data_IF_813839887820
#
_entry.id   IF_813839887820
#
_cell.length_a   1.000
_cell.length_b   1.000
_cell.length_c   1.000
_cell.angle_alpha   90.00
_cell.angle_beta   90.00
_cell.angle_gamma   90.00
#
_symmetry.space_group_name_H-M   'P 1'
#
loop_
_entity.id
_entity.type
_entity.pdbx_description
1 polymer ?
#
# COMPACT_ATOMS: atom_id res chain seq x y z
N UNK A 1 -2.76 -11.36 -13.65
CA UNK A 1 -2.10 -12.04 -12.40
C UNK A 1 -2.12 -10.83 -11.71
N UNK A 2 -1.56 -9.68 -11.91
CA UNK A 2 -1.55 -8.86 -11.36
C UNK A 2 -2.54 -7.72 -11.37
N UNK A 3 -3.40 -7.74 -12.55
CA UNK A 3 -4.46 -6.94 -12.87
C UNK A 3 -5.45 -7.57 -11.85
N UNK A 4 -5.80 -9.57 -11.64
CA UNK A 4 -6.59 -10.04 -11.07
C UNK A 4 -6.76 -9.61 -9.35
N UNK A 5 -5.19 -9.41 -9.11
CA UNK A 5 -4.69 -9.28 -7.88
C UNK A 5 -4.92 -7.58 -7.03
N UNK A 6 -5.29 -6.62 -8.29
CA UNK A 6 -5.72 -5.46 -7.73
C UNK A 6 -7.42 -5.78 -8.05
N UNK A 7 -7.79 -6.07 -9.04
CA UNK A 7 -9.34 -6.47 -8.93
C UNK A 7 -9.85 -6.81 -7.65
N UNK A 8 -9.19 -8.30 -7.41
CA UNK A 8 -10.10 -8.58 -6.23
C UNK A 8 -9.95 -8.13 -5.00
N UNK A 9 -8.53 -7.26 -4.62
CA UNK A 9 -8.07 -6.36 -3.91
C UNK A 9 -9.17 -4.99 -3.14
N UNK A 10 -9.63 -4.42 -4.62
CA UNK A 10 -10.76 -3.45 -4.86
C UNK A 10 -12.37 -3.92 -4.14
N UNK A 11 -12.43 -4.91 -5.07
CA UNK A 11 -13.75 -5.92 -4.79
C UNK A 11 -13.59 -6.20 -3.26
N UNK A 12 -12.59 -6.83 -2.80
CA UNK A 12 -13.04 -6.69 -1.30
C UNK A 12 -12.63 -5.80 -0.10
N UNK A 13 -11.99 -4.62 -0.52
CA UNK A 13 -12.39 -3.51 -0.20
C UNK A 13 -13.86 -2.98 0.20
N UNK A 14 -14.31 -3.09 -1.18
CA UNK A 14 -15.70 -2.84 -1.21
C UNK A 14 -16.64 -3.55 -0.41
N UNK A 15 -16.64 -4.76 -0.28
CA UNK A 15 -17.56 -5.54 0.74
C UNK A 15 -17.44 -5.35 1.70
N UNK A 16 -16.17 -5.19 2.23
CA UNK A 16 -15.77 -4.96 3.69
C UNK A 16 -16.24 -3.32 4.19
N UNK A 17 -16.39 -2.23 3.21
CA UNK A 17 -16.70 -1.21 3.65
C UNK A 17 -15.17 -0.36 4.23
N UNK A 18 -14.21 -0.98 3.31
CA UNK A 18 -13.18 -0.16 3.38
C UNK A 18 -12.82 1.47 2.50
N UNK A 19 -12.38 2.71 3.11
CA UNK A 19 -12.28 3.93 2.43
C UNK A 19 -10.86 3.63 1.77
N UNK A 20 -9.70 3.24 2.41
CA UNK A 20 -8.54 2.98 2.16
C UNK A 20 -7.55 1.63 2.90
N UNK A 21 -6.64 1.21 2.17
CA UNK A 21 -5.49 0.02 2.90
C UNK A 21 -4.48 0.78 2.31
N UNK A 22 -3.59 0.51 3.51
CA UNK A 22 -2.40 0.87 4.13
C UNK A 22 -1.13 -0.08 3.76
N UNK A 23 -0.11 -0.60 2.83
CA UNK A 23 0.71 -1.88 2.90
C UNK A 23 2.06 -1.20 3.22
N UNK A 24 3.03 -1.83 3.75
CA UNK A 24 4.11 -0.64 4.33
C UNK A 24 5.38 -2.00 4.10
N UNK A 25 6.74 -1.94 4.14
CA UNK A 25 7.38 -2.88 3.14
C UNK A 25 7.49 -3.75 4.27
N UNK A 26 7.29 -5.16 2.80
CA UNK A 26 6.82 -6.55 3.73
C UNK A 26 5.95 -7.33 2.80
N UNK A 27 5.53 -8.19 3.02
CA UNK A 27 5.13 -9.46 2.43
C UNK A 27 3.88 -8.60 1.59
N UNK A 28 3.09 -8.30 2.06
CA UNK A 28 1.72 -7.96 1.42
C UNK A 28 2.09 -6.75 0.16
N UNK A 29 3.26 -5.31 0.24
CA UNK A 29 3.68 -4.64 -0.26
C UNK A 29 4.19 -5.71 -1.54
N UNK A 30 5.05 -6.51 -1.05
CA UNK A 30 5.58 -7.30 -2.13
C UNK A 30 4.47 -8.28 -2.82
N UNK A 31 3.97 -8.92 -2.71
CA UNK A 31 2.75 -9.50 -2.86
C UNK A 31 1.69 -8.85 -4.20
N UNK A 32 1.39 -7.64 -3.84
CA UNK A 32 0.85 -6.45 -4.57
C UNK A 32 0.95 -6.22 -5.55
N UNK A 33 2.75 -5.51 -5.68
CA UNK A 33 3.44 -5.26 -6.55
C UNK A 33 4.73 -5.27 -6.85
N UNK A 34 4.92 -6.47 -5.99
CA UNK A 34 6.48 -7.23 -6.28
C UNK A 34 7.56 -6.33 -6.00
N UNK A 35 7.26 -4.96 -5.50
CA UNK A 35 8.42 -4.26 -4.70
C UNK A 35 9.08 -5.10 -3.59
N UNK A 36 10.49 -5.26 -3.47
CA UNK A 36 11.01 -5.86 -2.03
C UNK A 36 11.66 -4.15 -1.65
N UNK A 37 11.58 -3.86 -0.70
CA UNK A 37 11.58 -2.86 0.27
C UNK A 37 12.05 -3.61 1.94
N UNK A 38 13.38 -2.71 2.46
CA UNK A 38 13.74 -3.25 3.51
C UNK A 38 12.84 -2.00 4.81
N UNK A 39 12.68 -2.62 5.87
CA UNK A 39 12.19 -1.68 6.43
C UNK A 39 13.00 -0.76 7.16
N UNK A 40 13.32 0.74 7.23
CA UNK A 40 14.24 1.61 7.76
C UNK A 40 13.41 2.85 9.04
N UNK A 41 14.39 3.27 9.64
CA UNK A 41 13.53 4.13 10.23
C UNK A 41 12.86 5.36 9.36
N UNK A 42 12.79 5.26 8.43
CA UNK A 42 12.23 6.44 7.46
C UNK A 42 10.62 5.51 6.87
N UNK A 43 9.47 5.93 7.01
CA UNK A 43 8.17 5.51 6.71
C UNK A 43 8.32 5.72 5.45
N UNK A 44 8.05 4.40 4.74
CA UNK A 44 7.06 3.78 3.72
C UNK A 44 6.00 3.29 3.45
N UNK A 45 5.00 3.38 2.21
CA UNK A 45 4.70 2.90 2.40
C UNK A 45 3.71 2.74 0.91
N UNK A 46 2.88 2.07 0.09
CA UNK A 46 1.34 2.67 -0.63
C UNK A 46 0.04 2.23 0.10
N UNK A 47 -0.28 3.39 -0.19
CA UNK A 47 -1.41 4.01 0.12
C UNK A 47 -2.80 3.87 -1.03
N UNK A 48 -3.73 2.70 -0.62
CA UNK A 48 -4.70 2.34 -1.48
C UNK A 48 -5.87 2.54 -1.44
N UNK A 49 -6.66 3.65 -2.32
CA UNK A 49 -7.91 3.71 -2.59
C UNK A 49 -9.04 3.36 -2.54
N UNK A 50 -10.38 3.11 -1.81
CA UNK A 50 -11.47 2.09 -2.58
C UNK A 50 -11.70 2.49 -4.44
N UNK A 51 -11.40 3.64 -4.21
CA UNK A 51 -11.86 4.61 -5.46
C UNK A 51 -11.13 4.53 -6.85
N UNK A 52 -9.72 3.86 -6.55
CA UNK A 52 -9.11 3.48 -7.95
C UNK A 52 -7.55 4.61 -7.77
N UNK A 53 -7.16 4.75 -6.57
CA UNK A 53 -6.17 5.44 -6.45
C UNK A 53 -4.85 4.48 -5.73
N UNK A 54 -3.71 4.42 -5.56
CA UNK A 54 -2.53 4.03 -4.80
C UNK A 54 -1.53 5.09 -5.05
N UNK A 55 -1.16 5.71 -3.93
CA UNK A 55 -0.04 6.69 -3.84
C UNK A 55 1.32 5.70 -2.98
N UNK A 56 2.27 5.75 -3.59
CA UNK A 56 3.22 5.14 -3.00
C UNK A 56 4.08 6.54 -2.24
N UNK A 57 4.28 6.80 -1.31
CA UNK A 57 5.10 7.48 -0.35
C UNK A 57 6.13 6.92 0.12
N UNK A 58 7.21 8.07 -0.21
CA UNK A 58 8.64 6.70 0.79
C UNK A 58 10.01 7.95 0.32
N UNK A 59 10.87 7.73 1.25
CA UNK A 59 12.22 8.71 1.00
C UNK A 59 12.49 9.07 -0.35
N UNK A 60 13.03 10.43 -0.58
CA UNK A 60 13.41 11.13 -2.18
C UNK A 60 13.76 10.30 -3.21
N UNK A 61 14.98 9.57 -2.20
CA UNK A 61 16.40 8.96 -2.77
C UNK A 61 15.68 7.03 -3.83
N UNK A 62 14.12 7.09 -3.25
CA UNK A 62 14.18 5.82 -3.60
C UNK A 62 12.10 5.70 -4.42
N UNK A 63 12.30 7.24 -4.96
CA UNK A 63 11.09 7.49 -5.30
C UNK A 63 10.78 6.72 -6.76
N UNK A 64 11.73 6.79 -7.58
CA UNK A 64 12.20 6.26 -8.96
C UNK A 64 12.09 4.21 -9.12
N UNK A 65 11.84 3.62 -7.89
CA UNK A 65 11.20 2.43 -7.56
C UNK A 65 9.71 2.37 -7.76
N UNK A 66 9.58 3.37 -7.11
CA UNK A 66 7.61 3.57 -7.18
C UNK A 66 7.38 3.85 -8.59
N UNK A 67 7.93 4.82 -9.47
CA UNK A 67 7.90 5.14 -10.70
C UNK A 67 8.33 3.99 -11.62
N UNK A 68 8.84 3.40 -11.74
CA UNK A 68 9.52 2.19 -12.37
C UNK A 68 8.26 0.93 -11.82
N UNK A 69 8.23 0.75 -11.07
CA UNK A 69 7.11 -0.21 -10.51
C UNK A 69 5.98 0.27 -10.96
N UNK A 70 5.03 1.46 -10.84
CA UNK A 70 3.94 1.73 -11.53
C UNK A 70 3.89 1.63 -12.56
N UNK A 71 4.81 2.41 -13.80
CA UNK A 71 4.65 1.67 -15.19
C UNK A 71 4.75 0.53 -15.35
N UNK A 72 5.28 -0.41 -14.79
CA UNK A 72 5.13 -2.06 -15.01
C UNK A 72 3.60 -2.55 -14.48
N UNK A 73 2.91 -1.87 -13.60
CA UNK A 73 1.67 -2.43 -13.51
C UNK A 73 0.65 -2.00 -14.35
N UNK A 74 1.11 -0.36 -14.32
CA UNK A 74 0.38 0.03 -16.17
C UNK A 74 0.07 -1.07 -17.24
N UNK A 75 1.36 -1.38 -17.37
CA UNK A 75 1.68 -2.38 -18.70
C UNK A 75 1.11 -3.69 -18.51
N UNK A 76 0.95 -4.30 -17.36
CA UNK A 76 0.35 -5.73 -17.03
C UNK A 76 -1.53 -5.23 -16.87
N UNK A 77 -1.87 -4.57 -17.12
CA UNK A 77 -3.15 -3.74 -17.72
C UNK A 77 -4.05 -3.73 -15.95
N UNK A 78 -3.12 -3.20 -15.31
CA UNK A 78 -4.08 -2.40 -13.58
C UNK A 78 -4.60 -1.06 -13.82
N UNK A 79 -5.40 -0.94 -13.67
CA UNK A 79 -6.19 0.23 -14.03
C UNK A 79 -6.80 0.78 -12.78
N UNK A 80 -5.36 1.27 -12.19
CA UNK A 80 -5.41 2.33 -10.90
C UNK A 80 -4.86 3.54 -11.64
N UNK A 81 -5.14 4.62 -10.53
CA UNK A 81 -4.41 5.64 -10.96
C UNK A 81 -3.29 5.74 -9.76
N UNK A 82 -1.70 5.63 -10.30
CA UNK A 82 -0.38 5.97 -9.46
C UNK A 82 -0.22 6.91 -9.48
N UNK A 83 0.14 7.12 -7.80
CA UNK A 83 1.08 8.90 -7.46
C UNK A 83 1.90 8.49 -6.59
N UNK A 84 3.07 9.27 -6.85
CA UNK A 84 4.46 9.52 -6.32
C UNK A 84 4.59 10.73 -4.98
N UNK A 85 4.71 9.77 -3.43
CA UNK A 85 4.93 11.15 -2.98
C UNK A 85 6.56 10.46 -2.34
N UNK A 86 6.88 11.86 -2.08
CA UNK A 86 8.60 11.80 -1.52
C UNK A 86 8.62 12.81 -0.46
N UNK A 87 9.68 12.79 0.67
CA UNK A 87 10.17 13.99 1.38
C UNK A 87 11.91 13.28 1.68
N UNK A 88 12.18 14.90 1.66
CA UNK A 88 13.72 14.74 1.98
C UNK A 88 13.91 14.69 3.46
N UNK A 89 15.08 14.01 4.05
CA UNK A 89 15.12 13.86 5.78
C UNK A 89 15.28 15.70 6.09
N UNK A 90 15.49 17.06 5.74
CA UNK A 90 14.78 17.86 5.86
C UNK A 90 13.37 18.73 6.15
N UNK A 91 12.57 18.25 4.96
CA UNK A 91 11.34 18.06 5.06
C UNK A 91 10.70 17.49 6.39
N UNK A 92 10.75 16.16 6.53
CA UNK A 92 10.41 14.84 7.12
C UNK A 92 9.27 14.75 6.52
N UNK A 93 9.15 13.35 6.96
CA UNK A 93 7.56 13.09 6.29
C UNK A 93 6.37 13.12 6.35
N UNK A 94 6.07 14.33 7.57
CA UNK A 94 4.72 14.73 8.11
C UNK A 94 4.23 15.68 6.89
N UNK A 95 4.52 16.69 6.21
CA UNK A 95 4.09 16.86 4.72
C UNK A 95 3.90 16.51 3.65
N UNK A 96 5.01 15.50 3.55
CA UNK A 96 4.30 14.32 2.82
C UNK A 96 2.73 13.59 2.71
N UNK A 97 3.00 13.56 3.94
CA UNK A 97 2.07 12.39 5.00
C UNK A 97 0.56 13.45 4.60
N UNK A 98 1.10 14.47 4.83
CA UNK A 98 -0.32 15.55 5.01
C UNK A 98 -1.15 15.58 3.29
N UNK A 99 -0.10 15.42 2.15
CA UNK A 99 -0.19 15.37 0.68
C UNK A 99 -1.54 14.17 0.69
N UNK A 100 -1.02 13.44 1.00
CA UNK A 100 -1.40 11.76 0.56
C UNK A 100 -2.75 11.91 1.79
N UNK A 101 -2.97 12.01 3.02
CA UNK A 101 -3.97 11.65 3.59
C UNK A 101 -4.91 12.69 4.27
N UNK A 102 -4.51 14.59 3.85
CA UNK A 102 -5.51 15.49 4.50
C UNK A 102 -6.68 15.43 3.08
N UNK A 103 -7.55 15.37 4.07
CA UNK A 103 -8.59 15.82 3.46
C UNK A 103 -9.98 14.42 3.69
N UNK A 104 -8.89 12.91 3.78
CA UNK A 104 -9.59 12.00 3.84
C UNK A 104 -9.81 11.44 4.92
N UNK A 105 -10.71 10.50 5.33
CA UNK A 105 -11.73 9.77 6.45
C UNK A 105 -12.22 8.35 6.52
N UNK A 106 -12.82 7.98 7.45
CA UNK A 106 -13.60 6.37 6.75
C UNK A 106 -12.79 5.59 7.52
N UNK A 107 -12.96 4.49 7.33
CA UNK A 107 -12.68 3.41 7.87
C UNK A 107 -11.26 2.87 7.08
N UNK A 108 -9.80 2.30 7.34
CA UNK A 108 -8.70 2.18 7.06
C UNK A 108 -8.28 1.21 7.19
N UNK A 109 -7.39 -0.05 6.20
CA UNK A 109 -6.91 -1.06 6.55
C UNK A 109 -5.44 -0.82 7.03
N UNK A 110 -4.89 -1.44 8.38
CA UNK A 110 -3.32 -0.89 8.78
C UNK A 110 -2.80 -1.91 9.10
N UNK A 111 -1.65 -2.77 8.95
CA UNK A 111 -1.26 -4.02 8.66
C UNK A 111 -0.54 -4.20 10.67
N UNK A 112 -1.45 -4.71 11.47
CA UNK A 112 -1.10 -4.82 12.82
C UNK A 112 -0.18 -4.97 13.60
N UNK A 113 0.63 -6.04 12.30
CA UNK A 113 1.66 -6.70 13.00
C UNK A 113 3.42 -6.21 12.01
N UNK A 114 2.87 -4.72 11.12
CA UNK A 114 3.29 -4.45 10.34
C UNK A 114 4.13 -3.37 10.25
N UNK A 115 3.27 -2.27 9.95
CA UNK A 115 2.65 -0.65 10.25
C UNK A 115 3.00 -0.68 11.89
N UNK A 116 4.21 0.34 11.88
CA UNK A 116 4.67 0.96 13.16
C UNK A 116 3.53 2.25 13.70
N UNK A 117 3.55 2.25 15.26
CA UNK A 117 3.31 3.29 15.27
C UNK A 117 3.53 4.73 15.04
N UNK A 118 4.44 5.00 14.00
CA UNK A 118 5.61 5.92 13.64
C UNK A 118 3.96 6.13 12.33
N UNK A 119 3.52 5.36 11.32
CA UNK A 119 3.04 5.40 10.07
C UNK A 119 1.58 5.90 10.76
N UNK A 120 1.09 5.41 11.95
CA UNK A 120 -0.27 5.56 12.62
C UNK A 120 -0.39 6.81 12.23
N UNK A 121 0.61 7.43 13.42
CA UNK A 121 0.79 8.53 13.84
C UNK A 121 0.69 9.62 12.80
N UNK A 122 1.34 9.40 12.00
CA UNK A 122 1.51 10.53 10.68
C UNK A 122 -0.02 10.68 10.06
N UNK A 123 -0.54 9.20 10.07
CA UNK A 123 -1.56 9.25 9.34
C UNK A 123 -2.74 10.14 10.66
N UNK A 124 -2.86 10.04 11.25
CA UNK A 124 -3.80 10.56 12.40
C UNK A 124 -3.65 11.99 12.98
N UNK A 125 -2.36 12.71 12.54
CA UNK A 125 -2.04 13.76 12.19
C UNK A 125 -2.34 14.69 10.71
N UNK A 126 -2.36 13.63 10.08
CA UNK A 126 -2.72 14.25 8.76
C UNK A 126 -4.57 14.25 8.54
N UNK A 127 -5.11 12.97 8.65
CA UNK A 127 -6.23 12.71 8.66
C UNK A 127 -7.09 13.21 10.01
N UNK A 128 -6.72 13.32 11.43
CA UNK A 128 -7.74 13.38 12.43
C UNK A 128 -7.83 12.03 13.03
N UNK A 129 -9.21 12.08 13.42
CA UNK A 129 -10.06 10.61 13.78
C UNK A 129 -10.03 10.10 12.97
N UNK A 130 -10.19 8.41 12.63
CA UNK A 130 -10.30 7.69 11.49
C UNK A 130 -10.43 6.33 12.31
N UNK A 131 -11.53 5.83 11.64
CA UNK A 131 -11.63 4.08 11.84
C UNK A 131 -10.81 3.35 11.33
N UNK A 132 -9.99 2.00 11.96
CA UNK A 132 -9.12 1.18 11.45
C UNK A 132 -9.31 0.11 11.47
N UNK A 133 -9.21 -1.26 10.63
CA UNK A 133 -8.95 -2.78 11.13
C UNK A 133 -7.98 -2.89 10.80
N UNK A 134 -7.56 -4.92 10.77
CA UNK A 134 -6.63 -5.45 10.46
C UNK A 134 -6.91 -5.54 9.29
N UNK A 135 -5.29 -5.04 8.37
CA UNK A 135 -5.28 -5.66 6.90
C UNK A 135 -5.29 -6.60 6.78
N UNK A 136 -4.45 -7.59 7.65
CA UNK A 136 -4.15 -8.73 7.66
C UNK A 136 -5.35 -9.68 7.36
N UNK A 137 -6.71 -9.53 8.00
CA UNK A 137 -7.98 -9.75 7.52
C UNK A 137 -8.60 -9.84 5.85
N UNK A 138 -7.86 -8.54 5.34
CA UNK A 138 -8.32 -8.56 4.03
C UNK A 138 -7.09 -9.29 3.21
N UNK A 139 -5.86 -9.28 3.10
CA UNK A 139 -5.03 -9.87 2.91
C UNK A 139 -4.74 -10.98 2.79
N UNK A 140 -5.38 -12.06 3.49
CA UNK A 140 -5.92 -13.11 4.07
C UNK A 140 -6.45 -13.64 2.79
N UNK A 141 -7.74 -13.08 2.55
CA UNK A 141 -8.40 -13.45 1.23
C UNK A 141 -8.15 -13.33 0.11
N UNK A 142 -7.18 -12.42 0.01
CA UNK A 142 -6.06 -12.59 -1.15
C UNK A 142 -5.39 -13.24 -1.54
N UNK A 143 -4.33 -13.98 -0.27
CA UNK A 143 -3.48 -15.34 -0.58
C UNK A 143 -3.17 -16.28 0.14
N UNK A 144 -5.07 -16.33 0.22
CA UNK A 144 -5.45 -17.88 0.91
C UNK A 144 -5.39 -19.16 -0.54
N UNK A 145 -5.88 -18.52 -1.64
CA UNK A 145 -5.75 -19.38 -3.03
C UNK A 145 -4.43 -19.09 -4.02
N UNK A 146 -3.55 -19.56 -3.96
CA UNK A 146 -2.28 -18.96 -4.66
C UNK A 146 -2.46 -19.41 -6.28
N UNK A 147 -1.81 -18.46 -6.68
CA UNK A 147 -1.74 -18.75 -8.58
C UNK A 147 -0.59 -19.37 -9.06
N UNK A 148 -0.72 -19.78 -10.32
CA UNK A 148 -0.10 -20.86 -10.91
C UNK A 148 1.60 -20.25 -10.98
N UNK A 149 1.91 -18.80 -11.05
CA UNK A 149 3.35 -18.44 -10.52
C UNK A 149 3.72 -18.57 -9.27
N UNK A 150 2.89 -18.51 -8.19
CA UNK A 150 3.14 -18.60 -6.77
C UNK A 150 3.46 -20.23 -6.62
N UNK A 151 2.54 -20.86 -6.96
CA UNK A 151 3.39 -22.40 -6.97
C UNK A 151 4.35 -22.80 -7.57
N UNK A 152 4.85 -22.82 -8.34
CA UNK A 152 6.07 -22.70 -9.28
C UNK A 152 7.10 -22.12 -8.26
N UNK A 153 6.87 -20.98 -8.09
CA UNK A 153 7.86 -20.50 -7.16
C UNK A 153 8.52 -21.25 -5.63
N UNK A 154 6.66 -21.70 -5.43
CA UNK A 154 7.27 -22.66 -4.01
C UNK A 154 7.48 -23.99 -4.15
N UNK A 155 7.73 -24.49 -5.68
CA UNK A 155 8.08 -25.55 -5.82
C UNK A 155 9.46 -25.62 -6.29
N UNK A 156 10.27 -24.22 -6.25
CA UNK A 156 11.48 -23.81 -6.77
C UNK A 156 12.23 -23.59 -5.10
N UNK A 157 11.76 -23.93 -4.27
CA UNK A 157 11.89 -22.93 -3.31
C UNK A 157 13.37 -23.95 -2.24
#
# INVERSE_FOLDING_TARGET
>A
MNKERWNKLLEEMKADGLDGLVLVPGPNLYYMTGLRMGLSERPSLCAIEAFGAATFLMPGFEITKGENLAATLLDQGVEMEFRMESFSDEEGPGPAFARVFQGKGGTWGLEYTSARMLEYSLMKKAMGDFAFVDAGTIMKKLRMIKDQSEIRAMETA
#
